data_IF_036672610287
#
_entry.id   IF_036672610287
#
_cell.length_a   1.000
_cell.length_b   1.000
_cell.length_c   1.000
_cell.angle_alpha   90.00
_cell.angle_beta   90.00
_cell.angle_gamma   90.00
#
_symmetry.space_group_name_H-M   'P 1'
#
loop_
_entity.id
_entity.type
_entity.pdbx_description
1 polymer ?
#
# COMPACT_ATOMS: atom_id res chain seq x y z
N UNK A 1 14.49 47.16 41.16
CA UNK A 1 15.12 45.44 41.59
C UNK A 1 14.49 44.72 40.98
N UNK A 2 14.34 44.22 39.76
CA UNK A 2 13.02 43.36 39.40
C UNK A 2 13.76 41.79 39.58
N UNK A 3 13.15 40.97 40.30
CA UNK A 3 13.28 39.75 40.75
C UNK A 3 12.44 39.08 39.75
N UNK A 4 13.11 38.70 38.62
CA UNK A 4 13.37 37.81 38.21
C UNK A 4 12.95 36.32 38.63
N UNK A 5 11.53 36.12 39.14
CA UNK A 5 11.05 34.44 39.65
C UNK A 5 11.62 33.65 38.81
N UNK A 6 12.92 32.62 39.54
CA UNK A 6 13.94 31.74 38.43
C UNK A 6 12.89 30.08 38.24
N UNK A 7 12.00 30.15 39.23
CA UNK A 7 10.71 29.00 39.83
C UNK A 7 9.82 29.17 38.31
N UNK A 8 9.12 30.37 38.28
CA UNK A 8 8.15 30.09 36.81
C UNK A 8 8.98 30.10 35.51
N UNK A 9 10.07 30.11 35.47
CA UNK A 9 10.40 29.86 34.50
C UNK A 9 10.80 28.62 34.13
N UNK A 10 11.43 27.86 35.24
CA UNK A 10 11.58 26.59 35.25
C UNK A 10 10.57 25.94 35.09
N UNK A 11 9.30 26.48 35.56
CA UNK A 11 8.17 25.49 34.89
C UNK A 11 7.54 25.66 34.02
N UNK A 12 7.63 27.21 33.22
CA UNK A 12 7.18 27.19 32.19
C UNK A 12 7.83 26.40 31.11
N UNK A 13 9.32 26.57 31.13
CA UNK A 13 10.35 25.23 30.07
C UNK A 13 9.24 23.97 30.56
N UNK A 14 9.31 23.44 31.52
CA UNK A 14 9.26 21.96 32.14
C UNK A 14 8.16 21.72 30.97
N UNK A 15 7.14 22.75 31.42
CA UNK A 15 5.65 22.45 30.33
C UNK A 15 5.81 22.94 28.72
N UNK A 16 6.31 23.31 28.86
CA UNK A 16 6.87 23.67 27.18
C UNK A 16 7.42 22.50 26.49
N UNK A 17 8.04 21.33 27.77
CA UNK A 17 8.78 20.11 27.33
C UNK A 17 7.72 19.24 27.20
N UNK A 18 6.90 18.85 27.87
CA UNK A 18 6.36 17.94 28.20
C UNK A 18 4.68 17.90 27.13
N UNK A 19 4.34 19.51 26.58
CA UNK A 19 3.34 19.86 26.02
C UNK A 19 4.64 19.32 24.38
N UNK A 20 5.66 19.78 24.35
CA UNK A 20 6.35 18.97 22.88
C UNK A 20 6.13 17.63 22.93
N UNK A 21 6.68 16.48 24.13
CA UNK A 21 6.87 15.46 23.73
C UNK A 21 5.22 15.09 23.26
N UNK A 22 4.25 15.26 23.97
CA UNK A 22 2.62 14.91 23.42
C UNK A 22 2.60 15.42 21.81
N UNK A 23 2.94 16.54 21.58
CA UNK A 23 2.57 17.01 20.03
C UNK A 23 3.79 16.03 19.17
N UNK A 24 4.68 15.60 19.47
CA UNK A 24 5.44 14.61 18.89
C UNK A 24 4.97 13.53 19.02
N UNK A 25 4.62 12.47 19.81
CA UNK A 25 3.86 11.59 20.24
C UNK A 25 2.41 11.85 19.27
N UNK A 26 1.48 12.47 19.26
CA UNK A 26 0.47 12.85 18.43
C UNK A 26 0.58 12.52 16.81
N UNK A 27 1.88 13.52 16.35
CA UNK A 27 2.38 13.52 14.77
C UNK A 27 2.66 11.89 14.60
N UNK A 28 3.53 11.57 15.47
CA UNK A 28 3.60 9.69 15.45
C UNK A 28 2.37 9.06 14.87
N UNK A 29 1.73 9.09 15.60
CA UNK A 29 0.87 8.73 15.45
C UNK A 29 0.01 8.54 14.62
N UNK A 30 -0.08 10.20 13.93
CA UNK A 30 -1.07 10.67 12.55
C UNK A 30 -0.43 10.44 11.70
N UNK A 31 1.04 9.85 11.09
CA UNK A 31 1.46 9.75 10.41
C UNK A 31 1.07 7.95 9.79
N UNK A 32 0.22 7.86 8.99
CA UNK A 32 -0.06 6.32 8.63
C UNK A 32 1.20 6.00 7.48
N UNK A 33 1.55 4.31 7.20
CA UNK A 33 1.76 3.95 6.11
C UNK A 33 1.63 4.70 5.22
N UNK A 34 1.97 4.28 4.02
CA UNK A 34 2.60 4.89 2.39
C UNK A 34 2.73 3.10 1.67
N UNK A 35 1.72 3.30 0.62
CA UNK A 35 2.12 2.78 -0.25
C UNK A 35 3.13 3.78 -1.15
N UNK A 36 4.35 3.63 -1.98
CA UNK A 36 5.29 3.62 -2.78
C UNK A 36 5.09 2.87 -3.79
N UNK A 37 5.42 3.53 -5.29
CA UNK A 37 5.61 3.39 -6.91
C UNK A 37 7.36 3.50 -7.09
N UNK A 38 7.81 2.53 -6.86
CA UNK A 38 9.53 2.86 -7.15
C UNK A 38 9.73 1.95 -8.55
N UNK A 39 10.58 2.50 -9.48
CA UNK A 39 11.34 1.45 -10.41
C UNK A 39 12.22 0.99 -9.68
N UNK A 40 12.40 -0.70 -9.83
CA UNK A 40 13.08 -1.71 -9.33
C UNK A 40 14.31 -1.86 -10.34
N UNK A 41 14.53 -1.00 -11.25
CA UNK A 41 16.03 -0.82 -11.88
C UNK A 41 16.74 0.69 -11.06
N UNK A 42 16.28 1.30 -10.72
CA UNK A 42 16.86 2.49 -10.22
C UNK A 42 17.04 2.93 -8.97
N UNK A 43 15.70 2.33 -8.87
CA UNK A 43 15.52 2.89 -7.32
C UNK A 43 14.24 4.07 -7.06
N UNK A 44 14.29 4.92 -8.12
CA UNK A 44 13.42 6.33 -8.08
C UNK A 44 12.24 5.80 -7.83
N UNK A 45 11.70 6.82 -6.46
CA UNK A 45 10.34 6.58 -6.27
C UNK A 45 9.16 7.71 -7.35
N UNK A 46 8.74 7.10 -7.96
CA UNK A 46 7.15 8.13 -8.85
C UNK A 46 6.65 8.58 -7.70
N UNK A 47 5.99 8.15 -7.23
CA UNK A 47 4.35 8.40 -6.23
C UNK A 47 4.48 7.53 -5.01
N UNK A 48 4.18 8.45 -3.83
CA UNK A 48 3.50 7.79 -2.61
C UNK A 48 2.14 8.06 -2.28
N UNK A 49 1.56 7.05 -1.64
CA UNK A 49 0.05 7.47 -1.18
C UNK A 49 -0.45 6.73 0.25
N UNK A 50 -1.02 7.36 1.36
CA UNK A 50 -1.43 7.24 2.24
C UNK A 50 -2.21 6.05 2.25
N UNK A 51 -1.49 5.06 3.24
CA UNK A 51 -2.14 3.76 3.04
C UNK A 51 -2.27 3.05 4.49
N UNK A 52 -2.97 3.40 5.53
CA UNK A 52 -3.23 2.89 6.92
C UNK A 52 -4.18 1.87 6.67
N UNK A 53 -4.18 0.89 7.51
CA UNK A 53 -5.08 -0.51 7.63
C UNK A 53 -6.30 -0.55 7.31
N UNK A 54 -6.44 -1.40 6.48
CA UNK A 54 -7.72 -1.75 5.34
C UNK A 54 -8.15 -1.10 4.50
N UNK A 55 -6.37 -0.66 3.64
CA UNK A 55 -6.63 0.37 2.47
C UNK A 55 -6.89 -0.53 1.32
N UNK A 56 -7.72 -0.52 0.22
CA UNK A 56 -7.49 -1.18 -0.32
C UNK A 56 -7.15 -0.36 -1.58
N UNK A 57 -6.81 -1.52 -2.22
CA UNK A 57 -5.97 -0.93 -3.84
C UNK A 57 -5.53 -1.91 -4.68
N UNK A 58 -6.24 -1.42 -6.13
CA UNK A 58 -6.18 -2.46 -7.22
C UNK A 58 -5.01 -2.05 -8.83
N UNK A 59 -4.90 -3.01 -9.38
CA UNK A 59 -4.06 -2.92 -10.66
C UNK A 59 -5.00 -3.71 -11.76
N UNK A 60 -5.52 -2.60 -13.09
CA UNK A 60 -5.84 -3.13 -13.69
C UNK A 60 -5.05 -3.13 -14.95
N UNK A 61 -5.55 -4.19 -15.77
CA UNK A 61 -4.56 -4.27 -17.03
C UNK A 61 -5.29 -5.06 -18.08
N UNK A 62 -5.06 -4.99 -19.44
CA UNK A 62 -5.05 -5.73 -20.46
C UNK A 62 -4.48 -7.05 -20.06
N UNK A 63 -4.92 -8.37 -20.41
CA UNK A 63 -4.21 -9.60 -20.34
C UNK A 63 -3.65 -9.70 -21.91
N UNK A 64 -2.12 -9.86 -21.93
CA UNK A 64 -1.87 -9.88 -23.37
C UNK A 64 -2.31 -11.01 -24.39
N UNK A 65 -2.38 -12.09 -24.19
CA UNK A 65 -2.72 -13.47 -24.90
C UNK A 65 -4.04 -13.36 -25.05
N UNK A 66 -5.01 -13.12 -23.94
CA UNK A 66 -6.51 -13.39 -24.12
C UNK A 66 -7.00 -12.00 -24.29
N UNK A 67 -6.33 -10.74 -24.40
CA UNK A 67 -6.61 -9.42 -24.87
C UNK A 67 -8.18 -8.64 -23.85
N UNK A 68 -8.58 -9.39 -23.02
CA UNK A 68 -9.67 -9.10 -21.37
C UNK A 68 -8.72 -8.64 -20.46
N UNK A 69 -9.15 -7.66 -19.87
CA UNK A 69 -9.52 -6.97 -18.84
C UNK A 69 -8.82 -7.71 -17.83
N UNK A 70 -8.05 -7.84 -16.86
CA UNK A 70 -7.72 -8.27 -15.27
C UNK A 70 -7.18 -7.25 -14.31
N UNK A 71 -7.94 -7.71 -13.20
CA UNK A 71 -7.58 -6.57 -12.00
C UNK A 71 -7.53 -7.41 -10.96
N UNK A 72 -5.98 -7.00 -10.25
CA UNK A 72 -5.96 -7.29 -9.27
C UNK A 72 -5.68 -6.93 -8.27
N UNK A 73 -6.49 -6.81 -6.77
CA UNK A 73 -7.19 -6.73 -5.99
C UNK A 73 -6.10 -7.25 -4.05
N UNK A 74 -5.89 -5.69 -3.58
CA UNK A 74 -5.31 -5.34 -2.69
C UNK A 74 -5.49 -5.41 -1.53
N UNK A 75 -5.10 -5.67 -0.36
CA UNK A 75 -5.42 -4.73 0.92
C UNK A 75 -4.14 -4.83 2.19
N UNK A 76 -4.58 -3.73 2.95
CA UNK A 76 -3.36 -3.33 3.62
C UNK A 76 -3.73 -3.73 5.14
N UNK A 77 -3.43 -5.12 5.01
CA UNK A 77 -3.55 -5.46 6.55
C UNK A 77 -2.26 -5.95 6.93
N UNK A 78 -2.16 -5.96 8.99
CA UNK A 78 -1.36 -5.62 9.67
C UNK A 78 0.04 -5.02 9.10
N UNK A 79 -0.21 -4.34 8.92
CA UNK A 79 1.31 -3.76 7.68
C UNK A 79 1.93 -4.41 7.10
N UNK A 80 1.00 -5.14 6.43
CA UNK A 80 1.43 -5.68 4.90
C UNK A 80 0.47 -6.02 3.79
N UNK A 81 1.10 -5.92 2.63
CA UNK A 81 -0.05 -6.13 1.60
C UNK A 81 -0.21 -7.65 1.31
N UNK A 82 -1.37 -7.57 1.32
CA UNK A 82 -2.65 -9.01 1.35
C UNK A 82 -2.91 -9.13 -0.19
N UNK A 83 -2.38 -10.18 -0.71
CA UNK A 83 -3.87 -10.09 -1.76
C UNK A 83 -5.07 -10.90 -1.58
N UNK A 84 -6.46 -9.99 -2.04
CA UNK A 84 -7.93 -10.48 -1.85
C UNK A 84 -8.52 -10.94 -2.87
N UNK A 85 -8.65 -10.62 -3.96
CA UNK A 85 -8.93 -11.43 -5.14
C UNK A 85 -8.36 -11.01 -6.34
N UNK A 86 -8.63 -11.55 -7.73
CA UNK A 86 -8.17 -11.22 -8.88
C UNK A 86 -9.13 -11.58 -9.45
N UNK A 87 -9.96 -10.35 -10.58
CA UNK A 87 -11.09 -10.39 -11.02
C UNK A 87 -10.74 -10.59 -12.98
N UNK A 88 -11.31 -11.47 -14.01
CA UNK A 88 -11.08 -12.05 -15.32
C UNK A 88 -12.20 -11.41 -15.71
N UNK A 89 -12.27 -10.79 -17.00
CA UNK A 89 -13.17 -10.45 -17.60
C UNK A 89 -13.71 -11.98 -18.88
N UNK A 90 -12.90 -12.37 -18.72
CA UNK A 90 -13.04 -13.39 -19.95
C UNK A 90 -12.04 -14.48 -19.67
N UNK A 91 -12.97 -15.89 -19.58
CA UNK A 91 -11.94 -17.17 -19.31
C UNK A 91 -11.02 -17.13 -20.56
N UNK A 92 -9.74 -18.08 -20.51
CA UNK A 92 -8.63 -17.90 -21.72
C UNK A 92 -7.10 -18.51 -21.07
N UNK A 93 -5.96 -18.19 -21.66
CA UNK A 93 -5.16 -18.62 -21.29
C UNK A 93 -4.33 -17.76 -20.75
N UNK A 94 -3.75 -18.06 -19.18
CA UNK A 94 -3.66 -17.11 -18.69
C UNK A 94 -4.16 -16.42 -17.03
N UNK A 95 -5.55 -16.91 -17.54
CA UNK A 95 -6.25 -17.00 -15.91
C UNK A 95 -6.20 -18.65 -15.46
N UNK A 96 -6.05 -18.27 -13.60
CA UNK A 96 -6.20 -19.62 -13.05
C UNK A 96 -7.18 -20.75 -13.22
N UNK A 97 -6.69 -21.61 -14.14
CA UNK A 97 -7.59 -22.89 -14.05
C UNK A 97 -7.74 -23.96 -12.82
N UNK A 98 -6.57 -24.04 -12.15
CA UNK A 98 -6.29 -24.57 -10.98
C UNK A 98 -6.67 -23.82 -8.99
N UNK A 99 -7.08 -24.24 -8.63
CA UNK A 99 -7.33 -23.44 -7.30
C UNK A 99 -6.52 -23.96 -6.20
N UNK A 100 -5.72 -23.42 -5.50
CA UNK A 100 -5.12 -23.41 -4.80
C UNK A 100 -5.90 -23.51 -3.15
N UNK A 101 -5.16 -24.29 -1.89
CA UNK A 101 -6.10 -24.31 -0.85
C UNK A 101 -6.30 -23.66 -0.37
N UNK A 102 -8.02 -23.45 0.03
CA UNK A 102 -8.54 -22.27 0.34
C UNK A 102 -9.21 -20.98 -0.36
N UNK A 103 -8.45 -21.21 -1.93
CA UNK A 103 -9.16 -20.12 -2.55
C UNK A 103 -10.54 -20.56 -3.39
N UNK A 104 -11.10 -20.03 -3.44
CA UNK A 104 -12.71 -19.83 -4.24
C UNK A 104 -12.85 -19.15 -5.27
N UNK A 105 -13.83 -19.94 -6.58
CA UNK A 105 -14.02 -19.58 -7.54
C UNK A 105 -15.54 -18.97 -7.54
N UNK A 106 -16.05 -17.78 -7.62
CA UNK A 106 -17.08 -17.15 -7.72
C UNK A 106 -17.13 -16.40 -9.11
N UNK A 107 -18.25 -15.59 -9.47
CA UNK A 107 -18.83 -14.73 -10.63
C UNK A 107 -19.93 -13.66 -10.04
N UNK A 108 -18.97 -12.45 -10.15
CA UNK A 108 -20.03 -11.38 -10.53
C UNK A 108 -20.92 -10.91 -11.09
N UNK A 109 -22.23 -9.94 -10.78
CA UNK A 109 -23.08 -9.80 -11.44
C UNK A 109 -23.10 -9.51 -12.72
N UNK A 110 -21.50 -8.98 -13.02
CA UNK A 110 -21.19 -8.91 -14.67
C UNK A 110 -20.68 -10.14 -15.32
N UNK A 111 -20.20 -11.17 -14.68
CA UNK A 111 -20.23 -12.23 -14.95
C UNK A 111 -18.93 -12.60 -15.38
N UNK A 112 -18.21 -11.71 -14.83
CA UNK A 112 -16.69 -11.57 -14.51
C UNK A 112 -16.81 -13.24 -13.52
N UNK A 113 -15.24 -13.84 -14.07
CA UNK A 113 -14.95 -14.52 -13.16
C UNK A 113 -14.08 -14.02 -12.06
N UNK A 114 -14.02 -14.54 -10.44
CA UNK A 114 -13.75 -13.53 -9.16
C UNK A 114 -12.66 -14.81 -8.45
N UNK A 115 -11.58 -15.17 -8.68
CA UNK A 115 -10.75 -15.82 -7.73
C UNK A 115 -10.48 -15.28 -6.29
N UNK A 116 -11.03 -15.34 -5.13
CA UNK A 116 -10.46 -15.09 -3.72
C UNK A 116 -10.10 -16.42 -2.97
N UNK A 117 -9.64 -15.86 -1.96
CA UNK A 117 -9.04 -16.49 -0.81
C UNK A 117 -7.88 -16.21 -0.87
N UNK A 118 -7.13 -15.92 -1.26
CA UNK A 118 -5.57 -15.77 -1.26
C UNK A 118 -4.87 -15.79 0.07
N UNK A 119 -4.67 -16.33 0.84
CA UNK A 119 -3.36 -16.36 1.83
C UNK A 119 -2.09 -15.41 1.41
N UNK A 120 -2.07 -14.93 0.37
CA UNK A 120 -0.94 -13.97 -0.32
C UNK A 120 -0.23 -13.35 0.31
N UNK A 121 0.23 -13.07 1.27
CA UNK A 121 1.11 -12.19 1.57
C UNK A 121 2.55 -11.26 0.91
N UNK A 122 2.96 -10.23 0.23
CA UNK A 122 3.69 -9.58 -0.69
C UNK A 122 4.32 -8.58 0.23
N UNK A 123 5.72 -8.45 0.26
CA UNK A 123 6.57 -7.56 0.56
C UNK A 123 6.66 -6.42 -0.33
N UNK A 124 6.51 -6.97 -1.86
CA UNK A 124 6.36 -5.87 -2.69
C UNK A 124 5.41 -6.26 -3.82
N UNK A 125 4.65 -5.75 -4.80
CA UNK A 125 3.63 -6.71 -5.97
C UNK A 125 5.18 -5.82 -7.14
N UNK A 126 4.95 -6.76 -8.13
CA UNK A 126 5.89 -5.71 -9.43
C UNK A 126 4.90 -6.15 -10.82
N UNK A 127 5.41 -5.32 -11.04
CA UNK A 127 4.77 -5.07 -12.41
C UNK A 127 5.66 -4.76 -13.86
N UNK A 128 5.62 -4.97 -15.12
CA UNK A 128 5.81 -4.43 -16.43
C UNK A 128 5.13 -3.68 -16.86
N UNK A 129 4.28 -2.51 -16.57
CA UNK A 129 3.80 -1.10 -17.22
C UNK A 129 3.49 -1.68 -18.47
N UNK A 130 2.76 -2.18 -19.16
CA UNK A 130 2.10 -2.44 -20.97
C UNK A 130 2.53 -1.30 -21.55
N UNK A 131 3.11 -1.75 -22.79
CA UNK A 131 3.85 -1.08 -23.88
C UNK A 131 2.48 -0.48 -24.80
N UNK A 132 0.98 -1.25 -24.98
CA UNK A 132 0.32 -1.18 -25.74
C UNK A 132 -0.87 -0.66 -24.91
N UNK A 133 -1.19 -1.53 -23.84
CA UNK A 133 -2.15 -1.19 -22.87
C UNK A 133 -1.43 -0.79 -21.50
N UNK A 134 -2.37 0.11 -21.20
CA UNK A 134 -2.03 0.70 -19.38
C UNK A 134 -2.28 -0.32 -18.62
N UNK A 135 -1.67 -0.10 -17.70
CA UNK A 135 -1.55 -0.56 -16.29
C UNK A 135 -2.39 0.95 -15.31
N UNK A 136 -3.63 0.47 -14.78
CA UNK A 136 -4.18 1.40 -14.18
C UNK A 136 -4.19 0.91 -12.33
N UNK A 137 -3.86 2.08 -12.05
CA UNK A 137 -3.54 1.65 -9.79
C UNK A 137 -5.14 2.74 -9.91
N UNK A 138 -5.94 1.78 -9.08
CA UNK A 138 -7.08 2.56 -8.35
C UNK A 138 -6.40 2.17 -6.78
N UNK A 139 -6.95 3.28 -6.56
CA UNK A 139 -6.35 4.09 -4.65
C UNK A 139 -7.70 5.07 -4.03
N UNK A 140 -7.97 4.36 -3.09
CA UNK A 140 -9.06 5.59 -2.39
C UNK A 140 -10.10 6.19 -3.88
N UNK A 141 -10.82 5.01 -4.44
CA UNK A 141 -11.44 5.39 -5.30
C UNK A 141 -10.70 6.42 -6.02
N UNK A 142 -9.73 6.88 -6.25
CA UNK A 142 -9.09 7.66 -7.65
C UNK A 142 -8.32 6.31 -8.32
N UNK A 143 -8.23 6.84 -9.67
CA UNK A 143 -7.48 5.87 -10.87
C UNK A 143 -5.98 6.96 -11.27
N UNK A 144 -5.22 6.31 -11.38
CA UNK A 144 -4.08 6.49 -12.13
C UNK A 144 -3.09 5.87 -12.91
N UNK A 145 -2.86 6.48 -14.48
CA UNK A 145 -2.36 5.75 -15.08
C UNK A 145 -0.65 5.38 -14.62
N UNK A 146 -0.46 4.02 -15.03
CA UNK A 146 0.83 3.68 -14.61
C UNK A 146 1.87 4.20 -15.90
N UNK A 147 1.11 3.89 -16.95
CA UNK A 147 2.01 4.67 -17.97
C UNK A 147 2.19 6.03 -18.27
N UNK A 148 0.90 6.83 -17.69
CA UNK A 148 1.58 8.04 -17.45
C UNK A 148 2.85 8.90 -16.15
N UNK A 149 2.75 7.85 -14.99
CA UNK A 149 3.10 7.91 -14.00
C UNK A 149 4.92 7.53 -14.09
N UNK A 150 4.43 6.47 -14.88
CA UNK A 150 6.48 5.70 -14.99
C UNK A 150 6.86 5.34 -16.34
N UNK A 151 6.01 5.54 -17.29
CA UNK A 151 6.56 5.15 -18.62
C UNK A 151 6.37 3.80 -19.37
N UNK A 152 6.01 3.78 -20.68
CA UNK A 152 5.56 2.15 -20.95
C UNK A 152 7.10 1.50 -20.86
N UNK A 153 6.40 0.25 -20.45
CA UNK A 153 8.04 -0.96 -20.42
C UNK A 153 8.45 -0.44 -19.25
N UNK A 154 8.07 0.08 -17.77
CA UNK A 154 8.60 0.30 -16.59
C UNK A 154 8.56 -0.92 -16.01
N UNK A 155 10.07 -1.16 -15.30
CA UNK A 155 10.00 -2.25 -14.12
C UNK A 155 9.13 -1.36 -13.18
N UNK A 156 8.60 -1.70 -12.00
CA UNK A 156 8.00 -0.88 -11.24
C UNK A 156 7.61 -2.06 -9.49
N UNK A 157 7.93 -1.77 -8.49
CA UNK A 157 6.97 -2.26 -7.69
C UNK A 157 6.30 -1.05 -6.64
N UNK A 158 5.26 -2.20 -5.89
CA UNK A 158 4.26 -1.48 -5.28
C UNK A 158 4.72 -2.19 -3.70
N UNK A 159 5.19 -0.95 -3.28
CA UNK A 159 5.79 -1.74 -1.66
C UNK A 159 4.95 -0.56 -0.51
N UNK A 160 4.36 -1.36 0.55
CA UNK A 160 3.80 -0.84 1.57
C UNK A 160 5.74 -0.66 2.89
N UNK A 161 5.47 1.14 2.75
CA UNK A 161 6.45 1.57 3.58
C UNK A 161 5.85 2.29 4.86
N UNK A 162 6.56 1.41 6.02
CA UNK A 162 5.78 1.47 7.29
C UNK A 162 6.99 2.58 7.89
N UNK A 163 6.28 3.64 8.65
CA UNK A 163 7.19 4.40 9.44
C UNK A 163 8.23 3.83 10.32
N UNK A 164 9.53 4.31 10.46
CA UNK A 164 10.72 3.26 10.71
C UNK A 164 10.22 3.31 12.80
N UNK A 165 9.63 4.23 13.26
CA UNK A 165 9.47 4.73 14.64
C UNK A 165 8.39 3.18 14.69
N UNK A 166 7.36 3.02 13.59
CA UNK A 166 6.11 1.83 14.09
C UNK A 166 6.84 0.44 14.92
N UNK A 167 7.94 0.34 13.60
CA UNK A 167 9.25 -0.90 13.21
C UNK A 167 9.82 -1.47 14.86
N UNK A 168 10.05 -0.37 15.29
CA UNK A 168 10.46 -0.59 16.55
C UNK A 168 10.05 -0.61 17.94
N UNK A 169 8.68 -0.34 18.02
CA UNK A 169 7.48 -0.98 18.84
C UNK A 169 7.33 -2.78 19.19
N UNK A 170 7.39 -2.98 17.92
CA UNK A 170 6.74 -4.49 17.82
C UNK A 170 8.09 -5.41 18.07
N UNK A 171 9.39 -4.92 17.93
CA UNK A 171 10.32 -5.69 18.45
C UNK A 171 10.77 -5.45 19.92
N UNK A 172 10.52 -4.13 20.61
CA UNK A 172 10.34 -4.50 21.96
C UNK A 172 9.40 -4.88 23.00
N UNK A 173 7.85 -5.09 22.01
CA UNK A 173 6.83 -5.69 22.87
C UNK A 173 6.99 -7.27 22.84
N UNK A 174 7.98 -8.14 21.48
CA UNK A 174 8.18 -9.24 21.64
C UNK A 174 9.43 -9.84 22.52
N UNK A 175 10.07 -8.66 22.84
CA UNK A 175 11.26 -9.07 24.56
C UNK A 175 10.87 -8.77 25.40
N UNK A 176 9.36 -8.72 25.62
CA UNK A 176 9.29 -9.19 27.13
C UNK A 176 8.31 -10.28 27.44
#
# INVERSE_FOLDING_TARGET
>A
MIFKNKGTTAVAFAVAVVLFIIILALYREAVPPSIEIYNTETGRVYCAFPAPEGTEFSVSFIHSVNKSPVTDFFVIHDEQIVADRTVYSSFGAGVQTTLEEGETLSYDEDGNMVVSGFNSVFPEVKYIVGTVYDHVLTIRGREYSLTEMCGRNAHIAIALRVPKWKLRRETASKEE
#
